data_IF_210671485791
#
_entry.id   IF_210671485791
#
_cell.length_a   1.000
_cell.length_b   1.000
_cell.length_c   1.000
_cell.angle_alpha   90.00
_cell.angle_beta   90.00
_cell.angle_gamma   90.00
#
_symmetry.space_group_name_H-M   'P 1'
#
loop_
_entity.id
_entity.type
_entity.pdbx_description
1 polymer ?
#
# COMPACT_ATOMS: atom_id res chain seq x y z
N UNK A 1 -53.55 27.07 30.88
CA UNK A 1 -52.29 26.33 31.12
C UNK A 1 -52.43 25.72 30.40
N UNK A 2 -50.94 25.20 29.65
CA UNK A 2 -50.58 24.19 28.60
C UNK A 2 -49.51 23.86 28.92
N UNK A 3 -48.69 22.86 29.07
CA UNK A 3 -47.41 22.42 29.20
C UNK A 3 -46.87 21.69 27.86
N UNK A 4 -46.12 22.23 26.54
CA UNK A 4 -45.78 21.32 25.52
C UNK A 4 -44.27 20.75 25.89
N UNK A 5 -43.82 19.69 26.15
CA UNK A 5 -42.41 19.24 26.26
C UNK A 5 -42.01 18.90 25.03
N UNK A 6 -40.92 19.62 25.05
CA UNK A 6 -39.99 19.66 23.65
C UNK A 6 -39.14 18.85 23.62
N UNK A 7 -39.30 17.34 22.98
CA UNK A 7 -38.51 16.46 22.75
C UNK A 7 -37.48 17.14 22.21
N UNK A 8 -36.29 17.04 22.87
CA UNK A 8 -34.90 17.28 22.37
C UNK A 8 -34.37 16.05 21.34
N UNK A 9 -34.32 16.17 20.59
CA UNK A 9 -33.80 15.15 19.53
C UNK A 9 -32.22 15.35 19.91
N UNK A 10 -32.25 13.31 19.71
CA UNK A 10 -30.50 12.88 20.00
C UNK A 10 -30.07 13.20 18.89
N UNK A 11 -28.71 13.99 18.75
CA UNK A 11 -28.09 13.67 17.37
C UNK A 11 -27.53 12.20 17.93
N UNK A 12 -27.31 11.79 16.40
CA UNK A 12 -26.65 10.81 16.43
C UNK A 12 -25.00 10.84 15.97
N UNK A 13 -24.42 10.94 17.47
CA UNK A 13 -22.96 11.22 16.84
C UNK A 13 -22.41 10.05 16.25
N UNK A 14 -22.87 9.81 15.01
CA UNK A 14 -21.86 9.00 14.24
C UNK A 14 -20.46 9.23 14.47
N UNK A 15 -20.04 7.72 15.07
CA UNK A 15 -18.55 7.58 15.90
C UNK A 15 -17.42 7.13 14.60
N UNK A 16 -17.67 8.16 13.69
CA UNK A 16 -17.03 7.63 12.52
C UNK A 16 -14.88 7.40 13.25
N UNK A 17 -14.68 6.45 13.46
CA UNK A 17 -13.64 6.05 14.13
C UNK A 17 -12.56 6.51 13.05
N UNK A 18 -11.79 7.19 13.30
CA UNK A 18 -10.18 7.58 12.36
C UNK A 18 -9.58 6.75 11.80
N UNK A 19 -9.44 6.97 10.61
CA UNK A 19 -8.43 5.80 10.23
C UNK A 19 -7.08 6.20 10.84
N UNK A 20 -6.17 5.45 11.29
CA UNK A 20 -4.79 5.60 12.14
C UNK A 20 -3.51 4.43 11.01
N UNK A 21 -2.34 5.13 10.78
CA UNK A 21 -1.47 4.61 10.51
C UNK A 21 -0.36 3.90 11.20
N UNK A 22 -0.21 2.97 11.24
CA UNK A 22 0.80 1.97 11.66
C UNK A 22 2.38 1.49 11.08
N UNK A 23 3.47 1.17 11.76
CA UNK A 23 4.88 1.22 11.14
C UNK A 23 4.82 0.08 11.52
N UNK A 24 5.28 -0.56 12.94
CA UNK A 24 5.54 -1.89 13.51
C UNK A 24 4.44 -2.94 12.80
N UNK A 25 5.47 -3.98 12.56
CA UNK A 25 5.17 -5.42 12.37
C UNK A 25 5.02 -6.16 13.73
N UNK A 26 3.69 -6.82 13.40
CA UNK A 26 3.24 -7.60 14.58
C UNK A 26 3.42 -9.25 13.64
N UNK A 27 3.43 -10.39 14.42
CA UNK A 27 3.19 -12.06 14.45
C UNK A 27 2.18 -11.74 13.67
N UNK A 28 0.87 -11.09 14.30
CA UNK A 28 -0.60 -11.38 13.00
C UNK A 28 -0.62 -10.81 11.91
N UNK A 29 0.36 -9.78 11.44
CA UNK A 29 0.56 -9.31 9.97
C UNK A 29 0.86 -10.32 8.87
N UNK A 30 1.28 -11.51 9.16
CA UNK A 30 1.34 -12.47 7.66
C UNK A 30 -0.11 -12.78 7.36
N UNK A 31 -0.78 -13.41 8.07
CA UNK A 31 -2.09 -13.62 8.18
C UNK A 31 -3.02 -12.14 7.23
N UNK A 32 -2.60 -11.24 8.16
CA UNK A 32 -3.68 -10.22 7.44
C UNK A 32 -2.91 -9.52 6.00
N UNK A 33 -1.79 -9.54 5.97
CA UNK A 33 -1.37 -9.20 4.64
C UNK A 33 -1.79 -10.36 3.50
N UNK A 34 -1.87 -11.78 4.08
CA UNK A 34 -2.26 -12.85 2.52
C UNK A 34 -3.97 -12.74 2.72
N UNK A 35 -4.57 -11.91 3.59
CA UNK A 35 -5.57 -11.70 3.51
C UNK A 35 -6.39 -10.50 2.91
N UNK A 36 -5.60 -9.72 2.62
CA UNK A 36 -6.02 -8.24 1.76
C UNK A 36 -5.15 -8.70 0.50
N UNK A 37 -4.03 -9.29 0.27
CA UNK A 37 -3.63 -9.54 -0.71
C UNK A 37 -4.49 -10.12 -1.93
N UNK A 38 -5.10 -10.99 -1.37
CA UNK A 38 -5.62 -12.58 -1.84
C UNK A 38 -6.93 -12.28 -1.69
N UNK A 39 -7.87 -11.18 -1.20
CA UNK A 39 -9.09 -10.44 -1.64
C UNK A 39 -9.23 -9.36 -2.73
N UNK A 40 -7.80 -8.95 -3.27
CA UNK A 40 -7.95 -8.12 -4.64
C UNK A 40 -8.17 -9.01 -5.62
N UNK A 41 -8.40 -10.24 -5.64
CA UNK A 41 -8.27 -11.59 -7.08
C UNK A 41 -7.20 -11.15 -7.94
N UNK A 42 -6.06 -10.28 -7.69
CA UNK A 42 -5.16 -10.17 -9.07
C UNK A 42 -4.20 -10.49 -8.86
N UNK A 43 -3.53 -11.78 -7.88
CA UNK A 43 -2.55 -12.31 -7.61
C UNK A 43 -2.60 -13.92 -7.49
N UNK A 44 -1.81 -14.30 -8.02
CA UNK A 44 -1.57 -15.90 -7.93
C UNK A 44 -1.09 -16.13 -6.49
N UNK A 45 -1.50 -17.64 -6.00
CA UNK A 45 -1.05 -18.10 -4.70
C UNK A 45 0.29 -17.83 -4.64
N UNK A 46 1.38 -18.41 -5.18
CA UNK A 46 2.73 -17.95 -5.19
C UNK A 46 3.43 -16.42 -5.03
N UNK A 47 2.54 -15.68 -5.55
CA UNK A 47 2.83 -14.26 -4.97
C UNK A 47 1.86 -13.91 -3.63
N UNK A 48 1.52 -14.05 -3.68
CA UNK A 48 0.78 -13.79 -2.36
C UNK A 48 1.58 -14.29 -1.03
N UNK A 49 2.38 -15.39 -1.26
CA UNK A 49 3.13 -16.25 -0.70
C UNK A 49 4.28 -15.53 0.08
N UNK A 50 5.30 -14.69 -1.80
CA UNK A 50 5.99 -13.58 -1.49
C UNK A 50 5.80 -12.51 -0.87
N UNK A 51 4.67 -12.26 -0.92
CA UNK A 51 3.89 -10.98 0.31
C UNK A 51 4.01 -11.05 1.68
N UNK A 52 4.07 -12.18 2.04
CA UNK A 52 3.73 -12.87 3.05
C UNK A 52 5.28 -13.32 3.45
N UNK A 53 6.30 -13.76 2.89
CA UNK A 53 7.31 -13.92 3.21
C UNK A 53 8.63 -12.45 3.37
N UNK A 54 7.94 -11.21 3.33
CA UNK A 54 8.70 -9.93 3.33
C UNK A 54 8.09 -9.45 4.61
N UNK A 55 6.94 -9.81 5.29
CA UNK A 55 6.90 -9.78 6.68
C UNK A 55 7.48 -10.54 7.93
N UNK A 56 7.59 -11.98 7.41
CA UNK A 56 8.29 -12.71 8.13
C UNK A 56 10.08 -12.28 7.94
N UNK A 57 10.19 -11.91 6.79
CA UNK A 57 11.72 -11.85 7.17
C UNK A 57 11.85 -10.29 8.07
N UNK A 58 10.81 -9.34 7.85
CA UNK A 58 11.08 -8.50 8.85
C UNK A 58 10.82 -8.59 10.40
N UNK A 59 9.93 -9.36 10.72
CA UNK A 59 9.99 -10.05 11.94
C UNK A 59 11.29 -10.92 12.54
N UNK A 60 11.69 -11.50 11.65
CA UNK A 60 13.13 -12.47 12.17
C UNK A 60 14.18 -11.48 12.26
N UNK A 61 14.41 -10.71 10.90
CA UNK A 61 15.81 -9.52 10.93
C UNK A 61 15.86 -8.56 11.38
N UNK A 62 14.36 -7.95 11.63
CA UNK A 62 14.09 -6.40 12.53
C UNK A 62 14.26 -5.86 11.24
N UNK A 63 14.53 -4.33 11.33
CA UNK A 63 15.51 -3.00 10.64
C UNK A 63 16.18 -3.46 9.57
N UNK A 64 17.37 -4.37 9.61
CA UNK A 64 18.23 -4.87 8.61
C UNK A 64 17.77 -5.33 7.98
N UNK A 65 16.61 -5.73 7.59
CA UNK A 65 15.59 -6.75 6.52
C UNK A 65 15.63 -5.84 5.54
N UNK A 66 15.56 -4.53 5.55
CA UNK A 66 15.59 -3.47 4.68
C UNK A 66 13.99 -3.32 4.46
N UNK A 67 12.82 -4.23 4.93
CA UNK A 67 11.70 -3.96 4.53
C UNK A 67 10.91 -3.04 5.80
N UNK A 68 10.54 -2.18 4.96
CA UNK A 68 9.58 -1.02 5.94
C UNK A 68 8.18 -1.26 5.16
N UNK A 69 7.34 -0.84 6.41
CA UNK A 69 5.74 -1.74 6.63
C UNK A 69 5.20 0.29 7.19
N UNK A 70 3.59 0.26 6.21
CA UNK A 70 2.71 1.00 6.80
C UNK A 70 1.52 0.22 6.74
N UNK A 71 0.51 0.44 7.42
CA UNK A 71 -0.70 -0.38 7.77
C UNK A 71 -1.57 0.74 8.28
N UNK A 72 -2.54 0.78 7.40
CA UNK A 72 -4.24 1.53 7.26
C UNK A 72 -4.85 0.55 8.15
N UNK A 73 -5.45 1.35 9.46
CA UNK A 73 -6.17 0.47 10.53
C UNK A 73 -7.40 1.29 10.55
N UNK A 74 -8.78 0.78 10.55
CA UNK A 74 -9.87 1.27 11.46
C UNK A 74 -10.36 0.24 12.62
N UNK A 75 -10.56 0.78 13.81
CA UNK A 75 -11.37 -0.38 14.74
C UNK A 75 -10.63 -1.73 15.05
N UNK A 76 -9.17 -1.45 15.05
CA UNK A 76 -8.46 -2.46 15.05
C UNK A 76 -8.56 -2.94 13.85
N UNK A 77 -8.99 -3.13 12.66
CA UNK A 77 -8.94 -4.10 11.34
C UNK A 77 -8.09 -3.27 10.50
N UNK A 78 -7.12 -3.92 10.19
CA UNK A 78 -6.24 -3.63 8.70
C UNK A 78 -7.04 -3.53 7.76
N UNK A 79 -6.99 -1.82 6.90
CA UNK A 79 -7.71 -2.22 5.54
C UNK A 79 -7.00 -2.43 4.11
N UNK A 80 -5.56 -1.70 4.82
CA UNK A 80 -4.56 -1.99 3.79
C UNK A 80 -3.18 -1.57 4.24
N UNK A 81 -2.07 -2.22 3.23
CA UNK A 81 -0.85 -2.04 3.58
C UNK A 81 0.15 -1.49 2.70
N UNK A 82 0.92 -1.10 2.72
CA UNK A 82 2.59 -0.92 1.83
C UNK A 82 3.54 -1.05 2.41
N UNK A 83 4.60 -1.96 1.53
CA UNK A 83 5.71 -2.41 1.87
C UNK A 83 7.11 -1.68 1.25
N UNK A 84 8.27 -1.27 1.03
CA UNK A 84 8.99 -0.51 0.44
C UNK A 84 10.34 -0.87 1.00
N UNK A 85 11.76 -0.64 0.51
CA UNK A 85 12.55 -0.66 0.77
C UNK A 85 13.65 0.26 0.23
N UNK A 86 15.04 -0.17 0.10
CA UNK A 86 16.01 0.70 -0.20
C UNK A 86 16.55 -0.28 -1.54
N UNK A 87 16.89 -0.03 -2.86
CA UNK A 87 17.23 -1.20 -3.78
C UNK A 87 18.47 -0.92 -3.84
N UNK A 88 18.88 -2.12 -3.59
CA UNK A 88 20.55 -2.39 -3.12
C UNK A 88 21.54 -2.08 -4.01
N UNK A 89 22.62 -1.85 -3.52
CA UNK A 89 23.98 -1.14 -4.47
C UNK A 89 23.41 0.13 -5.39
N UNK A 90 22.07 0.96 -4.52
CA UNK A 90 21.98 2.43 -4.80
C UNK A 90 21.95 3.17 -3.68
N UNK A 91 22.42 4.51 -3.76
CA UNK A 91 22.13 5.45 -2.86
C UNK A 91 20.47 6.20 -2.45
N UNK A 92 20.16 5.96 -3.28
CA UNK A 92 19.03 7.53 -2.85
C UNK A 92 17.98 6.51 -3.86
N UNK A 93 17.41 5.41 -4.31
CA UNK A 93 16.68 4.30 -4.86
C UNK A 93 15.76 3.49 -4.29
N UNK A 94 14.25 3.85 -3.84
CA UNK A 94 13.84 2.60 -3.28
C UNK A 94 12.60 2.05 -4.18
N UNK A 95 12.61 0.67 -4.18
CA UNK A 95 11.43 0.27 -4.37
C UNK A 95 10.15 0.40 -3.16
N UNK A 96 8.85 0.39 -4.25
CA UNK A 96 7.78 0.01 -3.53
C UNK A 96 7.27 -1.46 -3.80
N UNK A 97 7.40 -2.66 -3.02
CA UNK A 97 7.89 -3.64 -3.38
C UNK A 97 5.96 -4.02 -3.18
N UNK A 98 5.40 -3.76 -2.42
CA UNK A 98 3.76 -3.58 -2.14
C UNK A 98 2.73 -2.71 -2.06
N UNK A 99 1.84 -2.25 -2.62
CA UNK A 99 0.42 -1.51 -2.00
C UNK A 99 -0.30 -2.36 -2.24
N UNK A 100 -1.36 -2.56 -1.20
CA UNK A 100 -2.45 -3.71 -1.39
C UNK A 100 -3.45 -2.67 -0.20
N UNK A 101 -5.08 -3.18 -0.96
CA UNK A 101 -6.17 -2.23 -0.23
C UNK A 101 -7.24 -3.74 -0.32
N UNK A 102 -7.75 -3.97 1.15
CA UNK A 102 -9.12 -4.62 0.90
C UNK A 102 -10.21 -4.19 -0.12
N UNK A 103 -10.52 -5.40 -0.59
CA UNK A 103 -11.36 -5.12 -2.20
C UNK A 103 -12.86 -4.38 -1.78
N UNK A 104 -12.87 -4.37 -0.78
CA UNK A 104 -14.24 -4.00 -0.01
C UNK A 104 -14.01 -2.74 0.04
N UNK A 105 -12.51 -2.19 0.30
CA UNK A 105 -12.88 -0.38 0.47
C UNK A 105 -11.50 0.22 -0.18
N UNK A 106 -11.66 -0.59 -1.44
CA UNK A 106 -11.03 -0.07 -2.45
C UNK A 106 -11.88 1.20 -3.10
N UNK A 107 -11.26 2.40 -3.39
CA UNK A 107 -12.01 3.75 -4.25
C UNK A 107 -11.96 4.48 -2.95
N UNK A 108 -11.80 4.33 -1.60
CA UNK A 108 -11.77 5.24 -0.76
C UNK A 108 -10.78 6.12 -0.31
N UNK A 109 -10.10 5.88 -1.14
CA UNK A 109 -8.45 7.24 -1.01
C UNK A 109 -7.49 6.39 0.06
N UNK A 110 -7.82 4.90 0.48
CA UNK A 110 -6.50 4.41 1.47
C UNK A 110 -5.22 3.86 0.87
N UNK A 111 -5.08 3.88 -0.32
CA UNK A 111 -4.21 3.29 -1.46
C UNK A 111 -3.56 4.27 -1.63
N UNK A 112 -4.30 5.46 -1.80
CA UNK A 112 -3.47 6.68 -2.20
C UNK A 112 -2.78 7.55 -0.88
N UNK A 113 -3.18 7.04 0.37
CA UNK A 113 -2.64 8.00 1.22
C UNK A 113 -1.21 7.15 1.70
N UNK A 114 -1.80 5.36 1.72
CA UNK A 114 -0.52 4.46 1.73
C UNK A 114 0.65 4.99 1.09
N UNK A 115 0.28 5.21 0.08
CA UNK A 115 1.64 5.93 -1.02
C UNK A 115 2.17 6.69 -0.82
N UNK A 116 1.68 7.82 -0.49
CA UNK A 116 1.47 9.21 0.16
C UNK A 116 2.37 9.27 1.17
N UNK A 117 2.14 8.27 2.39
CA UNK A 117 2.73 7.75 3.44
C UNK A 117 4.26 7.35 3.23
N UNK A 118 4.54 6.48 2.37
CA UNK A 118 5.51 5.65 1.75
C UNK A 118 6.17 6.55 1.22
N UNK A 119 6.08 7.30 0.41
CA UNK A 119 6.61 8.68 -0.23
C UNK A 119 7.44 9.40 1.03
N UNK A 120 6.77 10.00 1.89
CA UNK A 120 6.88 10.78 2.35
C UNK A 120 7.84 10.27 3.62
N UNK A 121 7.94 8.64 4.01
CA UNK A 121 9.14 8.11 4.62
C UNK A 121 10.36 8.03 4.06
N UNK A 122 10.39 7.52 2.74
CA UNK A 122 11.16 7.28 2.18
C UNK A 122 12.14 9.12 1.88
N UNK A 123 11.58 9.83 1.77
CA UNK A 123 12.15 11.43 1.22
C UNK A 123 12.65 11.66 2.81
N UNK A 124 11.73 11.48 3.89
CA UNK A 124 12.54 11.47 5.40
C UNK A 124 13.82 10.87 5.25
N UNK A 125 14.11 9.79 4.72
CA UNK A 125 15.48 8.99 5.27
C UNK A 125 16.45 9.21 4.07
N UNK A 126 16.07 9.96 3.16
CA UNK A 126 17.30 10.53 1.80
C UNK A 126 17.13 9.98 0.72
N UNK A 127 15.94 9.31 0.33
CA UNK A 127 15.02 8.60 -0.87
C UNK A 127 14.90 10.06 -1.84
N UNK A 128 15.42 9.38 -2.97
CA UNK A 128 14.99 10.50 -3.81
C UNK A 128 14.01 10.22 -5.48
N UNK A 129 14.16 8.64 -5.36
CA UNK A 129 13.17 8.31 -6.20
C UNK A 129 12.83 6.60 -6.10
N UNK A 130 11.89 6.38 -6.53
CA UNK A 130 10.57 5.30 -5.89
C UNK A 130 10.33 4.77 -7.17
N UNK A 131 10.37 3.21 -7.04
CA UNK A 131 10.49 2.56 -8.18
C UNK A 131 9.37 1.41 -8.24
N UNK A 132 8.39 1.14 -8.76
CA UNK A 132 7.20 0.23 -8.99
C UNK A 132 7.02 -0.52 -9.78
N UNK A 133 6.89 -1.72 -10.07
CA UNK A 133 6.88 -2.84 -10.66
C UNK A 133 5.56 -3.61 -11.06
N UNK A 134 5.01 -3.47 -12.15
CA UNK A 134 3.32 -4.09 -12.43
C UNK A 134 3.79 -4.98 -13.74
N UNK A 135 2.73 -6.03 -13.72
CA UNK A 135 2.19 -6.63 -15.42
C UNK A 135 1.01 -5.18 -16.33
N UNK A 136 1.97 -5.66 -17.63
CA UNK A 136 1.37 -5.13 -18.84
C UNK A 136 0.01 -5.81 -18.83
N UNK A 137 -0.85 -7.11 -18.48
CA UNK A 137 -1.87 -7.30 -18.62
C UNK A 137 -3.07 -6.47 -18.51
N UNK A 138 -4.34 -6.44 -18.93
CA UNK A 138 -5.50 -5.96 -18.90
C UNK A 138 -6.17 -5.55 -17.60
N UNK A 139 -5.73 -6.29 -16.82
CA UNK A 139 -6.67 -7.07 -15.02
C UNK A 139 -5.48 -5.60 -14.16
N UNK A 140 -4.23 -5.36 -14.84
CA UNK A 140 -3.59 -4.76 -14.04
C UNK A 140 -3.76 -2.71 -14.35
N UNK A 141 -4.58 -2.77 -15.17
CA UNK A 141 -5.19 -1.42 -15.88
C UNK A 141 -5.45 -0.24 -15.15
N UNK A 142 -6.21 -0.87 -14.00
CA UNK A 142 -5.89 -0.16 -12.69
C UNK A 142 -5.03 0.46 -11.91
N UNK A 143 -4.33 -0.45 -11.68
CA UNK A 143 -3.21 -0.21 -10.87
C UNK A 143 -2.19 0.75 -11.80
N UNK A 144 -2.02 0.04 -12.81
CA UNK A 144 -1.45 1.11 -13.80
C UNK A 144 -1.91 3.04 -13.80
N UNK A 145 -3.19 3.19 -13.78
CA UNK A 145 -3.83 4.26 -13.82
C UNK A 145 -3.38 4.64 -12.37
N UNK A 146 -3.76 4.15 -10.99
CA UNK A 146 -3.75 4.86 -10.03
C UNK A 146 -2.24 5.03 -9.98
N UNK A 147 -0.92 4.42 -10.28
CA UNK A 147 0.41 4.87 -9.94
C UNK A 147 0.49 6.39 -11.20
N UNK A 148 0.25 6.28 -12.58
CA UNK A 148 0.36 7.62 -13.41
C UNK A 148 -0.83 8.85 -12.31
N UNK A 149 -2.05 8.64 -12.13
CA UNK A 149 -2.70 9.92 -11.16
C UNK A 149 -2.19 10.10 -10.09
N UNK A 150 -1.19 9.57 -9.78
CA UNK A 150 -0.21 9.55 -8.43
C UNK A 150 1.24 10.41 -8.79
N UNK A 151 1.47 10.82 -9.81
CA UNK A 151 2.39 11.19 -10.73
C UNK A 151 3.64 10.00 -11.04
N UNK A 152 3.41 9.51 -10.82
CA UNK A 152 4.77 8.43 -11.33
C UNK A 152 4.28 7.90 -12.93
N UNK A 153 5.45 7.66 -13.59
CA UNK A 153 5.31 7.59 -15.27
C UNK A 153 6.30 6.32 -15.54
N UNK A 154 5.91 5.58 -16.38
CA UNK A 154 6.40 4.64 -17.21
C UNK A 154 7.66 5.16 -17.57
N UNK A 155 9.20 4.22 -17.52
CA UNK A 155 10.12 4.87 -17.41
C UNK A 155 10.91 3.52 -18.08
N UNK A 156 10.48 2.21 -17.97
CA UNK A 156 10.45 1.31 -18.91
C UNK A 156 9.46 0.34 -18.99
N UNK A 157 9.70 -0.59 -20.00
CA UNK A 157 8.85 -1.77 -20.29
C UNK A 157 9.86 -2.77 -21.03
N UNK A 158 10.03 -3.74 -20.03
CA UNK A 158 10.60 -5.55 -20.60
C UNK A 158 8.91 -6.52 -21.23
N UNK A 159 9.97 -6.42 -22.22
CA UNK A 159 8.68 -7.38 -23.19
C UNK A 159 9.01 -8.72 -22.66
N UNK A 160 7.82 -9.46 -22.82
CA UNK A 160 7.61 -10.77 -21.90
C UNK A 160 8.13 -11.17 -20.93
N UNK A 161 8.46 -10.20 -19.43
CA UNK A 161 9.16 -10.28 -18.28
C UNK A 161 8.40 -11.24 -17.77
N UNK A 162 7.53 -11.38 -17.51
CA UNK A 162 6.69 -12.29 -16.57
C UNK A 162 6.10 -13.39 -17.60
N UNK A 163 5.57 -13.60 -19.09
CA UNK A 163 5.30 -14.81 -19.67
C UNK A 163 5.26 -13.91 -20.96
N UNK A 164 5.15 -15.05 -21.79
CA UNK A 164 4.71 -14.95 -23.21
C UNK A 164 3.23 -13.45 -22.99
N UNK A 165 2.97 -12.30 -23.84
CA UNK A 165 2.53 -11.37 -23.85
C UNK A 165 2.12 -10.68 -22.39
N UNK A 166 3.28 -10.71 -21.31
CA UNK A 166 2.70 -10.24 -20.39
C UNK A 166 4.40 -9.21 -19.98
N UNK A 167 4.29 -8.27 -19.98
CA UNK A 167 5.32 -7.34 -20.11
C UNK A 167 5.77 -6.67 -18.13
N UNK A 168 6.87 -6.42 -18.30
CA UNK A 168 6.95 -5.66 -16.97
C UNK A 168 6.76 -4.31 -17.00
N UNK A 169 6.29 -3.58 -16.61
CA UNK A 169 6.40 -2.04 -16.73
C UNK A 169 6.98 -1.72 -15.44
N UNK A 170 8.31 -0.70 -15.37
CA UNK A 170 8.43 0.13 -13.95
C UNK A 170 8.50 1.67 -14.23
N UNK A 171 7.43 1.40 -13.14
CA UNK A 171 7.15 3.17 -13.23
C UNK A 171 8.09 3.94 -12.21
N UNK A 172 8.11 5.15 -12.28
CA UNK A 172 9.10 5.78 -11.66
C UNK A 172 8.37 7.25 -10.93
N UNK A 173 8.76 7.70 -9.69
CA UNK A 173 8.62 9.01 -9.06
C UNK A 173 9.59 9.68 -8.76
N UNK A 174 10.14 10.90 -9.32
CA UNK A 174 11.13 11.67 -8.71
C UNK A 174 10.19 12.47 -6.78
N UNK A 175 11.09 12.02 -6.28
CA UNK A 175 10.72 12.70 -4.95
C UNK A 175 11.04 14.03 -4.72
N UNK A 176 10.51 15.16 -4.40
CA UNK A 176 11.25 16.40 -4.30
C UNK A 176 11.89 16.65 -2.99
N UNK A 177 13.00 17.13 -3.07
CA UNK A 177 13.80 17.57 -1.72
C UNK A 177 13.52 19.20 -1.94
N UNK A 178 12.37 18.92 -0.26
CA UNK A 178 12.24 20.23 0.18
C UNK A 178 13.61 20.82 0.90
#
# INVERSE_FOLDING_TARGET
MDRTAGKKGAADQGNTSSLRLRTAVTRGDAGVVRDIVASTGLFLPDEIGIAVELVEERLRVGPASGYHFIFAEREGRVLGYSCYGPVPLTLQSYDLYWIAVRKETQGTGIGRMLLEKSEAAIAEIGGRRVYIETSSKAMYRDTRRFYERNGYRAEATLKEFYSPGDNKVIYVKALSSE
#
